data_IF_707636941713
#
_entry.id   IF_707636941713
#
_cell.length_a   1.000
_cell.length_b   1.000
_cell.length_c   1.000
_cell.angle_alpha   90.00
_cell.angle_beta   90.00
_cell.angle_gamma   90.00
#
_symmetry.space_group_name_H-M   'P 1'
#
loop_
_entity.id
_entity.type
_entity.pdbx_description
1 polymer ?
#
# COMPACT_ATOMS: atom_id res chain seq x y z
N UNK A 1 42.78 29.56 -54.72
CA UNK A 1 43.66 28.68 -53.90
C UNK A 1 43.25 29.63 -52.66
N UNK A 2 42.27 28.75 -51.46
CA UNK A 2 42.17 29.13 -50.15
C UNK A 2 42.46 28.57 -48.98
N UNK A 3 43.46 29.07 -48.26
CA UNK A 3 44.06 28.24 -47.51
C UNK A 3 43.27 27.60 -46.31
N UNK A 4 42.82 26.47 -45.90
CA UNK A 4 42.07 26.10 -44.98
C UNK A 4 43.51 26.41 -42.93
N UNK A 5 43.15 27.20 -42.42
CA UNK A 5 44.10 26.96 -41.22
C UNK A 5 42.97 25.63 -40.55
N UNK A 6 43.96 25.04 -40.12
CA UNK A 6 43.32 23.75 -39.31
C UNK A 6 43.55 24.04 -37.95
N UNK A 7 42.61 24.49 -37.15
CA UNK A 7 42.42 25.00 -35.43
C UNK A 7 41.74 23.08 -35.32
N UNK A 8 42.31 23.14 -33.61
CA UNK A 8 41.92 22.10 -33.09
C UNK A 8 41.01 21.87 -32.26
N UNK A 9 40.04 20.94 -31.94
CA UNK A 9 38.91 21.30 -30.95
C UNK A 9 39.20 21.11 -29.66
N UNK A 10 40.02 21.83 -29.29
CA UNK A 10 40.18 21.92 -27.64
C UNK A 10 40.37 23.03 -26.80
N UNK A 11 39.57 24.26 -27.10
CA UNK A 11 39.51 25.84 -26.88
C UNK A 11 38.03 26.25 -26.38
N UNK A 12 37.30 25.00 -26.62
CA UNK A 12 35.79 25.33 -25.95
C UNK A 12 35.14 24.78 -24.63
N UNK A 13 36.14 23.97 -23.88
CA UNK A 13 35.80 23.94 -22.59
C UNK A 13 36.17 24.82 -21.33
N UNK A 14 36.60 25.96 -21.74
CA UNK A 14 37.30 27.15 -20.29
C UNK A 14 36.31 27.51 -19.91
N UNK A 15 35.31 28.05 -20.37
CA UNK A 15 34.54 29.59 -20.03
C UNK A 15 32.90 29.23 -19.51
N UNK A 16 32.73 27.62 -19.08
CA UNK A 16 31.30 27.42 -18.65
C UNK A 16 31.36 26.96 -17.40
N UNK A 17 32.46 27.40 -16.51
CA UNK A 17 33.02 27.18 -14.95
C UNK A 17 33.17 28.19 -14.21
N UNK A 18 32.10 29.55 -14.44
CA UNK A 18 32.11 31.10 -13.47
C UNK A 18 30.93 31.48 -13.12
N UNK A 19 29.88 30.55 -13.25
CA UNK A 19 28.28 31.10 -12.59
C UNK A 19 28.65 30.43 -11.38
N UNK A 20 28.53 31.34 -10.16
CA UNK A 20 28.04 30.90 -8.63
C UNK A 20 26.56 30.41 -8.97
N UNK A 21 26.63 28.94 -8.80
CA UNK A 21 25.18 28.58 -8.43
C UNK A 21 24.65 29.11 -7.04
N UNK A 22 23.43 30.22 -7.63
CA UNK A 22 23.06 30.48 -6.10
C UNK A 22 22.15 29.38 -5.89
N UNK A 23 21.79 28.39 -4.50
CA UNK A 23 20.98 27.86 -4.25
C UNK A 23 19.74 27.99 -4.37
N UNK A 24 18.58 27.58 -5.07
CA UNK A 24 17.24 27.92 -4.38
C UNK A 24 16.49 27.85 -2.63
N UNK A 25 16.02 28.98 -2.49
CA UNK A 25 15.87 28.82 -1.05
C UNK A 25 14.49 27.89 -1.03
N UNK A 26 14.68 26.75 -0.98
CA UNK A 26 13.27 26.36 -0.47
C UNK A 26 12.50 26.99 0.50
N UNK A 27 11.30 27.31 0.68
CA UNK A 27 10.52 27.77 1.87
C UNK A 27 10.88 27.12 2.62
N UNK A 28 11.41 27.00 4.30
CA UNK A 28 11.26 25.69 5.20
C UNK A 28 10.01 26.03 5.68
N UNK A 29 8.86 24.85 4.90
CA UNK A 29 7.55 25.18 5.99
C UNK A 29 7.90 24.54 7.36
N UNK A 30 7.70 25.61 8.23
CA UNK A 30 7.52 25.59 9.74
C UNK A 30 6.16 25.03 10.14
N UNK A 31 6.85 23.60 10.05
CA UNK A 31 5.38 23.03 10.64
C UNK A 31 5.28 23.05 12.20
N UNK A 32 4.22 24.10 12.19
CA UNK A 32 3.99 24.28 13.57
C UNK A 32 3.54 22.77 14.52
N UNK A 33 4.31 22.51 15.21
CA UNK A 33 3.79 21.12 15.66
C UNK A 33 2.96 21.82 16.65
N UNK A 34 1.74 20.23 16.72
CA UNK A 34 0.57 20.85 17.07
C UNK A 34 0.81 20.48 18.74
N UNK A 35 0.99 21.74 19.71
CA UNK A 35 1.10 22.25 20.79
C UNK A 35 -0.31 20.91 21.27
N UNK A 36 0.35 20.11 22.44
CA UNK A 36 -0.47 19.78 23.27
C UNK A 36 -1.53 20.19 23.90
N UNK A 37 -2.98 20.09 23.45
CA UNK A 37 -3.72 20.80 23.93
C UNK A 37 -4.26 19.80 25.48
N UNK A 38 -3.50 20.79 26.81
CA UNK A 38 -3.46 20.14 28.14
C UNK A 38 -4.70 19.35 28.32
N UNK A 39 -4.85 18.32 29.07
CA UNK A 39 -6.12 17.31 29.34
C UNK A 39 -6.98 18.17 29.81
N UNK A 40 -6.61 19.23 30.44
CA UNK A 40 -7.67 20.29 30.93
C UNK A 40 -8.67 20.91 29.56
N UNK A 41 -8.09 21.38 28.65
CA UNK A 41 -8.86 21.81 27.47
C UNK A 41 -9.72 21.05 26.79
N UNK A 42 -9.08 19.69 26.72
CA UNK A 42 -9.74 18.26 25.80
C UNK A 42 -10.83 18.26 26.71
N UNK A 43 -11.12 18.14 27.78
CA UNK A 43 -11.58 18.00 29.05
C UNK A 43 -13.05 19.08 29.07
N UNK A 44 -12.82 20.31 28.57
CA UNK A 44 -13.70 20.93 28.39
C UNK A 44 -14.66 21.20 27.59
N UNK A 45 -13.75 20.93 26.36
CA UNK A 45 -14.60 20.59 24.73
C UNK A 45 -15.59 19.54 24.99
N UNK A 46 -15.20 18.56 25.89
CA UNK A 46 -16.19 17.33 25.98
C UNK A 46 -17.61 17.67 26.41
N UNK A 47 -16.95 18.48 27.37
CA UNK A 47 -17.96 18.62 28.54
C UNK A 47 -19.68 19.91 27.88
N UNK A 48 -18.63 20.83 26.95
CA UNK A 48 -19.49 22.05 26.18
C UNK A 48 -20.00 21.44 24.76
N UNK A 49 -19.88 20.44 24.59
CA UNK A 49 -20.18 19.10 23.64
C UNK A 49 -21.72 19.27 23.54
N UNK A 50 -22.36 19.85 22.39
CA UNK A 50 -24.02 20.04 22.44
C UNK A 50 -24.23 18.45 23.06
N UNK A 51 -24.73 17.76 23.72
CA UNK A 51 -25.42 16.85 24.13
C UNK A 51 -25.26 16.15 25.67
N UNK A 52 -24.30 17.07 25.95
CA UNK A 52 -23.66 16.20 27.00
C UNK A 52 -23.93 17.31 28.14
N UNK A 53 -24.79 18.34 28.37
CA UNK A 53 -25.53 18.87 29.29
C UNK A 53 -26.20 18.38 30.61
N UNK A 54 -25.11 17.81 31.92
CA UNK A 54 -25.69 17.38 32.70
C UNK A 54 -26.54 18.20 33.37
N UNK A 55 -27.40 19.57 32.88
CA UNK A 55 -28.61 19.67 33.55
C UNK A 55 -30.02 19.72 32.85
N UNK A 56 -29.50 18.76 31.73
CA UNK A 56 -30.99 18.14 31.21
C UNK A 56 -31.09 16.94 32.08
N UNK A 57 -30.68 16.15 32.59
CA UNK A 57 -30.30 14.82 32.94
C UNK A 57 -31.67 14.66 33.94
N UNK A 58 -31.97 15.88 34.76
CA UNK A 58 -32.93 15.54 35.74
C UNK A 58 -34.27 15.94 35.56
N UNK A 59 -34.90 16.29 34.29
CA UNK A 59 -36.31 16.70 34.46
C UNK A 59 -36.78 15.59 33.08
N UNK A 60 -36.23 14.09 32.50
CA UNK A 60 -37.03 13.00 31.94
C UNK A 60 -36.83 12.31 32.25
N UNK A 61 -37.69 11.42 33.39
CA UNK A 61 -37.63 10.02 32.93
C UNK A 61 -36.73 8.86 32.72
N UNK A 62 -35.36 8.87 33.07
CA UNK A 62 -34.38 8.38 32.40
C UNK A 62 -33.78 7.05 32.23
N UNK A 63 -34.38 6.36 33.19
CA UNK A 63 -34.35 4.67 33.09
C UNK A 63 -34.47 3.79 32.31
N UNK A 64 -36.37 4.16 32.48
CA UNK A 64 -37.66 3.42 31.63
C UNK A 64 -37.14 3.99 30.16
N UNK A 65 -37.24 5.07 29.90
CA UNK A 65 -36.58 5.78 28.27
C UNK A 65 -35.41 5.25 27.38
N UNK A 66 -34.59 5.20 28.41
CA UNK A 66 -33.48 4.40 28.10
C UNK A 66 -33.40 3.29 27.78
N UNK A 67 -34.46 2.41 28.81
CA UNK A 67 -34.47 0.62 28.74
C UNK A 67 -35.18 0.72 27.54
N UNK A 68 -36.09 1.38 26.85
CA UNK A 68 -37.37 1.45 25.91
C UNK A 68 -36.34 1.53 24.55
N UNK A 69 -35.09 2.66 24.88
CA UNK A 69 -34.81 2.80 23.50
C UNK A 69 -33.62 1.81 22.89
N UNK A 70 -32.95 1.46 24.51
CA UNK A 70 -32.00 -0.04 24.38
C UNK A 70 -32.89 -1.14 23.22
N UNK A 71 -34.37 -1.51 24.06
CA UNK A 71 -34.75 -2.42 23.28
C UNK A 71 -35.60 -2.26 21.85
N UNK A 72 -35.83 -0.67 21.49
CA UNK A 72 -36.39 -0.70 20.07
C UNK A 72 -34.70 -0.52 19.13
N UNK A 73 -34.30 0.28 19.79
CA UNK A 73 -32.45 -0.04 18.93
C UNK A 73 -32.27 -1.41 18.73
N UNK A 74 -32.47 -2.72 19.60
CA UNK A 74 -32.17 -4.23 19.36
C UNK A 74 -33.32 -4.73 18.33
N UNK A 75 -34.40 -3.74 17.70
CA UNK A 75 -35.21 -4.47 16.69
C UNK A 75 -34.56 -3.95 15.59
N UNK A 76 -33.68 -2.89 15.21
CA UNK A 76 -33.28 -2.30 13.69
C UNK A 76 -31.81 -2.42 13.53
N UNK A 77 -31.38 -3.69 13.61
CA UNK A 77 -30.36 -4.20 12.13
C UNK A 77 -30.25 -5.85 13.35
N UNK A 78 -30.88 -6.39 12.81
CA UNK A 78 -31.07 -7.77 12.22
C UNK A 78 -30.21 -8.07 11.12
N UNK A 79 -29.06 -7.53 10.91
CA UNK A 79 -28.06 -7.86 9.52
C UNK A 79 -27.64 -9.86 10.35
N UNK A 80 -28.63 -10.85 9.38
CA UNK A 80 -28.25 -12.07 9.30
C UNK A 80 -26.94 -12.38 9.11
N UNK A 81 -26.54 -13.53 10.06
CA UNK A 81 -25.20 -14.00 9.70
C UNK A 81 -24.54 -14.14 8.26
N UNK A 82 -26.11 -14.55 7.30
CA UNK A 82 -26.39 -14.71 5.87
C UNK A 82 -25.85 -13.67 5.21
N UNK A 83 -26.67 -12.24 5.33
CA UNK A 83 -25.86 -11.05 4.77
C UNK A 83 -24.55 -10.86 4.71
N UNK A 84 -24.03 -11.23 6.04
CA UNK A 84 -22.55 -10.60 6.25
C UNK A 84 -21.42 -11.41 5.74
N UNK A 85 -21.93 -12.62 5.41
CA UNK A 85 -21.07 -14.09 5.19
C UNK A 85 -21.64 -13.18 3.33
N UNK A 86 -22.80 -13.17 2.50
CA UNK A 86 -22.56 -12.52 1.17
C UNK A 86 -22.03 -11.35 0.99
N UNK A 87 -21.96 -10.41 1.72
CA UNK A 87 -21.26 -9.39 1.50
C UNK A 87 -19.77 -9.57 1.84
N UNK A 88 -18.92 -10.64 2.31
CA UNK A 88 -17.50 -11.09 2.99
C UNK A 88 -17.31 -11.66 1.23
N UNK A 89 -18.24 -12.25 0.87
CA UNK A 89 -17.86 -13.14 -0.33
C UNK A 89 -18.11 -12.49 -1.70
N UNK A 90 -18.92 -11.61 -1.60
CA UNK A 90 -18.68 -10.37 -2.94
C UNK A 90 -17.17 -9.56 -2.89
N UNK A 91 -17.05 -9.53 -1.96
CA UNK A 91 -15.91 -8.15 -1.45
C UNK A 91 -14.61 -9.46 -1.68
N UNK A 92 -14.69 -10.33 -1.54
CA UNK A 92 -13.54 -11.45 -1.70
C UNK A 92 -13.74 -11.67 -3.19
N UNK A 93 -14.50 -12.01 -4.18
CA UNK A 93 -14.24 -12.07 -5.28
C UNK A 93 -14.08 -10.73 -5.89
N UNK A 94 -14.41 -9.49 -5.56
CA UNK A 94 -14.38 -8.38 -6.65
C UNK A 94 -12.99 -7.98 -6.35
N UNK A 95 -12.15 -8.68 -5.13
CA UNK A 95 -10.41 -8.70 -4.66
C UNK A 95 -9.56 -9.74 -5.94
N UNK A 96 -10.65 -10.68 -6.45
CA UNK A 96 -10.10 -11.67 -7.05
C UNK A 96 -10.04 -11.56 -8.27
N UNK A 97 -10.85 -10.39 -8.82
CA UNK A 97 -10.99 -10.25 -9.93
C UNK A 97 -10.30 -8.77 -10.40
N UNK A 98 -10.03 -8.01 -9.89
CA UNK A 98 -9.02 -6.78 -9.79
C UNK A 98 -7.58 -7.44 -9.45
N UNK A 99 -7.15 -8.29 -9.21
CA UNK A 99 -5.71 -9.15 -8.72
C UNK A 99 -5.64 -9.50 -10.02
N UNK A 100 -6.76 -10.24 -10.95
CA UNK A 100 -6.70 -10.85 -12.57
C UNK A 100 -6.16 -9.59 -13.31
N UNK A 101 -7.04 -8.17 -12.82
CA UNK A 101 -7.01 -7.15 -13.59
C UNK A 101 -5.46 -6.69 -13.87
N UNK A 102 -4.89 -6.74 -12.39
CA UNK A 102 -3.52 -6.56 -12.46
C UNK A 102 -2.46 -7.52 -12.88
N UNK A 103 -2.96 -8.98 -12.94
CA UNK A 103 -1.89 -9.86 -13.42
C UNK A 103 -1.96 -9.48 -14.97
N UNK A 104 -2.90 -9.24 -15.68
CA UNK A 104 -2.82 -8.42 -17.00
C UNK A 104 -2.38 -7.38 -17.38
N UNK A 105 -2.26 -6.36 -16.39
CA UNK A 105 -1.92 -5.39 -17.00
C UNK A 105 -0.49 -5.52 -16.48
N UNK A 106 0.31 -6.06 -15.47
CA UNK A 106 1.83 -6.66 -15.19
C UNK A 106 1.98 -7.25 -16.84
N UNK A 107 1.67 -7.99 -17.08
CA UNK A 107 1.95 -8.62 -18.89
C UNK A 107 2.12 -7.37 -19.74
N UNK A 108 0.86 -7.02 -19.41
CA UNK A 108 0.99 -5.10 -20.58
C UNK A 108 2.11 -4.66 -20.34
N UNK A 109 1.97 -3.69 -19.34
CA UNK A 109 2.93 -2.65 -19.24
C UNK A 109 4.49 -3.39 -19.38
N UNK A 110 4.95 -4.31 -18.83
CA UNK A 110 6.12 -5.13 -19.32
C UNK A 110 6.40 -5.50 -20.76
N UNK A 111 5.23 -6.09 -21.52
CA UNK A 111 5.33 -5.98 -22.77
C UNK A 111 5.96 -4.60 -23.74
N UNK A 112 4.84 -3.63 -23.26
CA UNK A 112 4.88 -2.41 -24.18
C UNK A 112 6.54 -1.20 -23.30
N UNK A 113 6.84 -1.41 -22.62
CA UNK A 113 8.16 -0.94 -21.93
C UNK A 113 9.49 -1.84 -21.24
N UNK A 114 9.89 -1.97 -22.03
CA UNK A 114 11.27 -2.97 -21.74
C UNK A 114 12.29 -2.11 -21.40
N UNK A 115 12.55 -2.25 -19.57
CA UNK A 115 13.25 -1.23 -19.22
C UNK A 115 14.44 -2.74 -18.34
N UNK A 116 15.40 -2.66 -18.06
CA UNK A 116 16.20 -3.24 -17.63
C UNK A 116 16.77 -2.62 -16.64
N UNK A 117 16.62 -3.52 -14.99
CA UNK A 117 16.80 -3.16 -13.34
C UNK A 117 18.32 -3.99 -13.62
N UNK A 118 19.49 -3.43 -12.97
CA UNK A 118 20.55 -4.14 -12.41
C UNK A 118 20.48 -4.47 -10.99
N UNK A 119 20.78 -5.64 -10.64
CA UNK A 119 20.49 -5.93 -9.38
C UNK A 119 21.66 -4.75 -8.60
N UNK A 120 21.63 -4.03 -7.29
CA UNK A 120 22.50 -3.33 -7.08
C UNK A 120 23.57 -4.25 -5.90
N UNK A 121 23.09 -4.87 -5.13
CA UNK A 121 23.75 -5.62 -4.27
C UNK A 121 24.15 -6.96 -4.30
N UNK A 122 24.70 -8.08 -3.49
CA UNK A 122 24.63 -9.57 -3.35
C UNK A 122 23.07 -9.54 -2.78
N UNK A 123 22.40 -10.66 -3.21
CA UNK A 123 21.34 -11.37 -2.89
C UNK A 123 20.78 -12.62 -3.17
N UNK A 124 20.11 -13.50 -2.47
CA UNK A 124 19.99 -14.73 -2.83
C UNK A 124 18.78 -14.68 -3.46
N UNK A 125 18.41 -15.09 -4.62
CA UNK A 125 16.92 -15.27 -5.23
C UNK A 125 16.52 -16.63 -5.92
N UNK A 126 15.44 -16.82 -5.67
CA UNK A 126 14.33 -17.63 -6.55
C UNK A 126 14.45 -17.68 -7.71
N UNK A 127 15.37 -19.08 -8.57
CA UNK A 127 15.05 -18.77 -9.48
C UNK A 127 14.79 -20.30 -10.49
N UNK A 128 14.42 -20.54 -11.60
CA UNK A 128 13.62 -21.44 -12.37
C UNK A 128 14.32 -21.79 -12.96
N UNK A 129 14.73 -22.96 -12.93
CA UNK A 129 15.25 -23.67 -14.11
C UNK A 129 14.99 -24.87 -14.63
N UNK A 130 14.15 -25.08 -16.20
CA UNK A 130 13.11 -25.73 -16.41
C UNK A 130 11.63 -26.00 -15.26
N UNK A 131 11.63 -27.44 -14.89
CA UNK A 131 10.54 -27.10 -13.62
C UNK A 131 11.13 -26.85 -12.80
N UNK A 132 11.78 -26.80 -12.05
CA UNK A 132 12.74 -26.92 -10.49
C UNK A 132 12.72 -25.00 -10.39
N UNK A 133 12.58 -25.25 -9.08
CA UNK A 133 12.83 -23.80 -8.49
C UNK A 133 13.47 -23.90 -7.47
N UNK A 134 15.15 -23.46 -7.48
CA UNK A 134 16.23 -23.38 -6.82
C UNK A 134 16.64 -21.82 -6.16
N UNK A 135 16.88 -21.51 -5.06
CA UNK A 135 17.73 -20.26 -4.12
C UNK A 135 18.71 -20.37 -4.66
N UNK A 136 19.28 -19.23 -5.87
CA UNK A 136 20.86 -19.30 -5.77
C UNK A 136 21.30 -17.25 -5.19
N UNK A 137 22.62 -17.72 -4.98
CA UNK A 137 23.35 -16.22 -4.71
C UNK A 137 23.38 -15.48 -5.97
N UNK A 138 23.45 -14.46 -5.96
CA UNK A 138 24.27 -13.42 -7.22
C UNK A 138 25.11 -12.20 -6.28
N UNK A 139 25.81 -11.54 -7.48
CA UNK A 139 27.14 -10.94 -6.30
C UNK A 139 26.56 -9.51 -6.42
N UNK A 140 25.60 -8.80 -7.90
CA UNK A 140 25.33 -7.64 -7.85
C UNK A 140 26.08 -7.46 -9.00
N UNK A 141 25.53 -6.63 -9.89
CA UNK A 141 25.59 -6.23 -11.71
C UNK A 141 24.69 -6.65 -12.68
N UNK A 142 24.05 -7.73 -11.91
CA UNK A 142 23.33 -8.37 -13.37
C UNK A 142 22.29 -8.05 -13.59
N UNK A 143 21.60 -7.74 -14.55
CA UNK A 143 20.47 -7.41 -15.04
C UNK A 143 19.81 -7.36 -15.57
N UNK A 144 18.75 -7.87 -14.91
CA UNK A 144 17.05 -8.19 -15.39
C UNK A 144 15.65 -7.47 -16.18
N UNK A 145 14.95 -8.27 -16.64
CA UNK A 145 13.94 -7.25 -17.71
C UNK A 145 13.36 -8.29 -17.07
N UNK A 146 11.84 -6.91 -16.59
CA UNK A 146 10.10 -7.74 -16.04
C UNK A 146 9.91 -8.42 -17.24
N UNK A 147 8.74 -9.53 -16.83
CA UNK A 147 8.39 -10.14 -17.96
C UNK A 147 6.83 -10.44 -17.50
N UNK A 148 6.33 -10.81 -16.53
CA UNK A 148 5.24 -11.46 -16.38
C UNK A 148 4.78 -11.44 -14.41
N UNK A 149 3.61 -11.04 -14.50
CA UNK A 149 3.58 -10.51 -12.35
C UNK A 149 2.05 -11.93 -12.27
N UNK A 150 2.57 -12.40 -11.45
CA UNK A 150 1.13 -13.34 -10.83
C UNK A 150 1.13 -13.38 -9.31
N UNK A 151 -0.05 -13.88 -8.97
CA UNK A 151 -0.34 -14.13 -7.42
C UNK A 151 -0.14 -15.59 -7.17
N UNK A 152 0.59 -15.51 -5.98
CA UNK A 152 1.34 -16.75 -5.14
C UNK A 152 0.17 -17.05 -4.43
N UNK A 153 0.52 -18.37 -3.74
CA UNK A 153 -0.75 -19.12 -2.75
C UNK A 153 -0.74 -18.49 -1.61
N UNK A 154 -0.27 -16.69 -1.07
CA UNK A 154 -0.44 -16.28 0.55
C UNK A 154 -1.29 -14.92 -0.53
N UNK A 155 -1.65 -14.13 -1.74
CA UNK A 155 -2.22 -13.14 -1.99
C UNK A 155 -1.11 -12.23 -2.06
N UNK A 156 0.18 -13.00 -2.31
CA UNK A 156 1.24 -12.03 -2.77
C UNK A 156 1.43 -12.15 -3.91
N UNK A 157 1.26 -10.93 -4.98
CA UNK A 157 2.13 -10.38 -6.05
C UNK A 157 4.01 -10.89 -6.51
N UNK A 158 3.95 -11.89 -7.10
CA UNK A 158 4.90 -12.36 -7.48
C UNK A 158 5.41 -11.73 -8.89
N UNK A 159 6.97 -11.12 -8.76
CA UNK A 159 7.09 -10.58 -10.47
C UNK A 159 8.54 -11.92 -10.98
N UNK A 160 7.97 -11.86 -12.32
CA UNK A 160 8.84 -12.72 -13.19
C UNK A 160 9.98 -11.89 -13.71
N UNK A 161 11.38 -11.89 -13.51
CA UNK A 161 12.08 -11.72 -14.35
C UNK A 161 12.87 -12.66 -15.39
N UNK A 162 13.51 -11.71 -16.20
CA UNK A 162 14.25 -12.45 -17.25
C UNK A 162 15.61 -12.31 -16.93
N UNK A 163 17.03 -12.71 -17.25
CA UNK A 163 18.31 -12.11 -17.49
C UNK A 163 18.44 -11.83 -18.43
N UNK A 164 19.42 -10.70 -18.25
CA UNK A 164 19.60 -10.00 -19.93
C UNK A 164 20.75 -10.71 -20.91
N UNK A 165 21.78 -11.16 -19.97
CA UNK A 165 22.69 -11.72 -20.09
C UNK A 165 22.68 -13.54 -20.49
N UNK A 166 23.85 -14.16 -20.97
CA UNK A 166 23.89 -15.79 -20.63
C UNK A 166 23.69 -15.95 -19.14
N UNK A 167 22.77 -16.72 -18.66
CA UNK A 167 22.62 -17.50 -17.66
C UNK A 167 22.31 -18.65 -17.69
N UNK A 168 22.75 -19.38 -16.09
CA UNK A 168 22.22 -20.54 -16.25
C UNK A 168 20.43 -20.70 -15.45
N UNK A 169 20.01 -20.48 -15.54
CA UNK A 169 18.34 -20.13 -15.41
C UNK A 169 17.92 -19.30 -16.00
N UNK A 170 16.17 -19.59 -16.34
CA UNK A 170 15.63 -19.29 -17.39
C UNK A 170 15.00 -17.69 -17.01
N UNK A 171 14.49 -18.15 -15.69
CA UNK A 171 13.37 -16.96 -14.59
C UNK A 171 14.38 -16.68 -13.54
N UNK A 172 13.97 -15.27 -13.17
CA UNK A 172 14.13 -14.85 -11.71
C UNK A 172 12.89 -14.18 -10.80
N UNK A 173 12.51 -14.90 -9.63
CA UNK A 173 11.12 -14.81 -9.05
C UNK A 173 11.44 -13.92 -7.55
N UNK A 174 10.66 -12.40 -7.85
CA UNK A 174 10.93 -12.30 -6.94
C UNK A 174 9.25 -11.54 -5.98
N UNK A 175 9.15 -11.20 -4.78
CA UNK A 175 7.55 -10.52 -4.43
C UNK A 175 7.87 -9.06 -5.05
N UNK A 176 6.96 -8.63 -5.41
CA UNK A 176 6.96 -7.49 -5.72
C UNK A 176 7.03 -6.28 -4.87
N UNK A 177 6.86 -6.69 -3.67
CA UNK A 177 7.55 -5.70 -2.33
C UNK A 177 9.05 -5.64 -2.31
N UNK A 178 9.49 -6.97 -2.49
CA UNK A 178 11.33 -7.04 -2.63
C UNK A 178 11.41 -6.68 -3.79
N UNK A 179 10.94 -6.51 -5.05
CA UNK A 179 10.99 -6.21 -6.02
C UNK A 179 11.44 -4.49 -6.08
N UNK A 180 10.68 -3.94 -5.30
CA UNK A 180 10.76 -2.38 -5.01
C UNK A 180 11.47 -1.80 -4.09
N UNK A 181 11.85 -2.48 -3.76
CA UNK A 181 12.87 -2.27 -2.59
C UNK A 181 14.06 -2.66 -2.96
N UNK A 182 14.42 -3.79 -4.16
CA UNK A 182 15.94 -4.13 -4.32
C UNK A 182 16.34 -2.92 -5.89
N UNK A 183 15.13 -2.87 -6.88
CA UNK A 183 15.66 -2.36 -7.70
C UNK A 183 15.57 -0.83 -8.12
N UNK A 184 16.22 -0.01 -8.23
CA UNK A 184 15.95 1.53 -8.33
C UNK A 184 14.84 1.73 -9.27
N UNK A 185 13.82 2.68 -8.99
CA UNK A 185 13.16 3.25 -9.99
C UNK A 185 11.99 2.29 -10.03
N UNK A 186 11.71 0.70 -9.95
CA UNK A 186 11.33 -0.26 -10.53
C UNK A 186 9.75 0.36 -9.62
N UNK A 187 9.46 0.24 -8.54
CA UNK A 187 8.26 1.44 -7.95
C UNK A 187 7.84 2.40 -9.18
N UNK A 188 8.54 3.47 -9.34
CA UNK A 188 8.02 4.62 -9.80
C UNK A 188 7.43 3.97 -11.70
N UNK A 189 8.33 2.72 -11.94
CA UNK A 189 7.90 1.93 -13.34
C UNK A 189 6.83 1.02 -13.29
N UNK A 190 6.50 0.71 -12.15
CA UNK A 190 5.08 0.14 -11.73
C UNK A 190 4.30 1.14 -11.66
N UNK A 191 3.91 2.18 -10.89
CA UNK A 191 3.31 3.56 -10.61
C UNK A 191 2.89 4.27 -12.50
N UNK A 192 3.97 4.56 -13.21
CA UNK A 192 3.33 5.09 -14.28
C UNK A 192 2.50 3.72 -15.15
N UNK A 193 2.52 2.51 -14.96
CA UNK A 193 1.93 1.88 -15.62
C UNK A 193 0.84 1.29 -15.25
N UNK A 194 0.44 0.74 -13.55
CA UNK A 194 -0.28 0.26 -12.98
C UNK A 194 -1.13 0.80 -11.72
N UNK A 195 -0.72 2.18 -11.72
CA UNK A 195 -0.88 2.88 -10.56
C UNK A 195 -2.40 2.68 -9.97
N UNK A 196 -3.35 3.45 -10.92
CA UNK A 196 -4.71 3.16 -11.07
C UNK A 196 -5.49 1.99 -10.46
N UNK A 197 -4.80 0.76 -11.11
CA UNK A 197 -4.90 -0.24 -10.72
C UNK A 197 -4.83 -0.70 -8.98
N UNK A 198 -3.75 -0.54 -8.92
CA UNK A 198 -2.67 -0.92 -7.78
C UNK A 198 -3.39 -0.19 -6.39
N UNK A 199 -4.30 1.35 -6.92
CA UNK A 199 -4.82 1.89 -5.79
C UNK A 199 -6.20 1.41 -5.63
N UNK A 200 -7.09 0.67 -6.56
CA UNK A 200 -8.23 0.14 -6.61
C UNK A 200 -7.94 -1.05 -5.49
N UNK A 201 -6.92 -2.06 -5.99
CA UNK A 201 -6.55 -3.10 -5.18
C UNK A 201 -6.74 -3.00 -3.75
N UNK A 202 -5.45 -2.15 -3.28
CA UNK A 202 -5.44 -1.67 -2.09
C UNK A 202 -6.75 -1.09 -1.47
N UNK A 203 -7.34 -0.37 -1.78
CA UNK A 203 -8.80 0.46 -1.78
C UNK A 203 -9.54 -1.26 -1.14
N UNK A 204 -9.62 -1.96 -1.55
CA UNK A 204 -10.24 -2.89 -1.60
C UNK A 204 -9.69 -4.19 -0.78
N UNK A 205 -8.90 -3.71 -0.83
CA UNK A 205 -8.16 -4.82 0.56
C UNK A 205 -8.26 -4.35 1.71
N UNK A 206 -8.19 -3.22 1.90
CA UNK A 206 -8.29 -2.32 3.16
C UNK A 206 -9.81 -2.19 3.45
N UNK A 207 -10.85 -2.69 2.55
CA UNK A 207 -12.34 -2.59 2.70
C UNK A 207 -12.23 -4.02 3.34
N UNK A 208 -11.83 -5.16 2.93
CA UNK A 208 -11.88 -6.06 3.56
C UNK A 208 -11.56 -6.78 4.94
N UNK A 209 -10.51 -6.06 5.02
CA UNK A 209 -9.88 -5.57 6.24
C UNK A 209 -10.75 -5.02 7.38
N UNK A 210 -11.25 -4.15 7.08
CA UNK A 210 -12.02 -3.14 8.30
C UNK A 210 -13.65 -4.31 8.28
N UNK A 211 -13.98 -4.77 7.36
CA UNK A 211 -15.05 -5.99 7.55
C UNK A 211 -14.40 -7.06 8.31
N UNK A 212 -13.11 -7.28 7.95
CA UNK A 212 -12.77 -8.41 9.40
C UNK A 212 -12.93 -7.89 10.65
N UNK A 213 -11.82 -6.75 10.81
CA UNK A 213 -11.88 -5.86 12.22
C UNK A 213 -13.72 -6.18 12.58
N UNK A 214 -14.50 -5.51 12.19
CA UNK A 214 -15.59 -5.55 12.36
C UNK A 214 -16.29 -6.67 13.01
N UNK A 215 -16.24 -7.24 12.05
CA UNK A 215 -16.66 -8.90 12.58
C UNK A 215 -15.94 -9.22 14.14
N UNK A 216 -14.55 -9.29 14.16
CA UNK A 216 -13.58 -9.97 15.29
C UNK A 216 -14.48 -8.89 16.28
N UNK A 217 -14.67 -7.24 16.07
CA UNK A 217 -15.00 -7.05 17.34
C UNK A 217 -16.78 -7.42 18.04
N UNK A 218 -17.37 -7.36 16.90
CA UNK A 218 -18.72 -7.93 16.98
C UNK A 218 -18.91 -9.26 18.00
N UNK A 219 -18.25 -10.47 17.46
CA UNK A 219 -17.58 -11.78 17.75
C UNK A 219 -16.96 -11.62 19.27
N UNK A 220 -16.41 -10.91 19.49
CA UNK A 220 -15.97 -10.35 20.99
C UNK A 220 -16.85 -9.67 22.01
N UNK A 221 -17.54 -8.83 21.45
CA UNK A 221 -18.73 -8.03 21.89
C UNK A 221 -19.96 -9.21 22.63
N UNK A 222 -20.28 -10.56 21.46
CA UNK A 222 -21.43 -11.55 21.64
C UNK A 222 -20.31 -12.24 22.84
N UNK A 223 -19.26 -13.10 22.56
CA UNK A 223 -18.90 -13.31 23.93
C UNK A 223 -18.54 -12.71 25.05
N UNK A 224 -18.37 -11.66 25.28
CA UNK A 224 -18.61 -11.04 26.29
C UNK A 224 -19.68 -10.57 26.97
N UNK A 225 -21.08 -10.26 26.01
CA UNK A 225 -22.57 -10.89 26.88
C UNK A 225 -22.94 -12.02 27.07
N UNK A 226 -21.98 -13.25 26.46
CA UNK A 226 -22.13 -14.60 27.20
C UNK A 226 -21.98 -14.81 28.41
N UNK A 227 -20.04 -14.00 28.78
CA UNK A 227 -19.31 -14.56 29.81
C UNK A 227 -19.73 -13.76 30.68
N UNK A 228 -21.08 -13.04 31.20
CA UNK A 228 -21.58 -12.65 31.80
C UNK A 228 -21.14 -12.35 33.30
N UNK A 229 -20.51 -10.86 33.10
CA UNK A 229 -19.99 -10.34 34.17
C UNK A 229 -20.68 -10.24 35.51
N UNK A 230 -20.34 -11.41 36.22
CA UNK A 230 -20.85 -11.39 37.27
C UNK A 230 -20.76 -10.20 38.43
N UNK A 231 -21.60 -9.13 38.47
CA UNK A 231 -21.38 -7.97 39.42
C UNK A 231 -21.32 -8.32 40.94
N UNK A 232 -20.21 -8.29 41.61
CA UNK A 232 -19.91 -8.54 42.72
C UNK A 232 -20.42 -6.95 43.32
#
# INVERSE_FOLDING_TARGET
>A
MAQFKSGTPLDLIGDLMKQPFAAPMVPVLSIKRPTRTSFNEAMNDFLNTPGYNSADASAAGGHDAYMRSLRAGKVAKHSTEEDTMKEKKEVAALVSDLEKEAVQGYEEAFREKLVNFELPEPLKLTVRNGSDFNVKPFIGGEEFTPVRGYVGKRGKTIIVFKPVGVADFEEMEMTEADAKATFPGFNRYLNDALGEVMDKIQEAREEVKAQERAEEIRSKAETYAEQGFGSW
#
